data_IF_387597333557
#
_entry.id   IF_387597333557
#
_cell.length_a   1.000
_cell.length_b   1.000
_cell.length_c   1.000
_cell.angle_alpha   90.00
_cell.angle_beta   90.00
_cell.angle_gamma   90.00
#
_symmetry.space_group_name_H-M   'P 1'
#
loop_
_entity.id
_entity.type
_entity.pdbx_description
1 polymer ?
#
# COMPACT_ATOMS: atom_id res chain seq x y z
N UNK A 1 4.81 13.33 -22.76
CA UNK A 1 4.10 11.98 -21.85
C UNK A 1 4.87 10.86 -21.55
N UNK A 2 4.75 11.22 -19.95
CA UNK A 2 5.39 10.47 -19.01
C UNK A 2 6.38 9.54 -19.37
N UNK A 3 7.07 9.01 -19.40
CA UNK A 3 7.90 7.58 -19.52
C UNK A 3 7.01 6.65 -18.25
N UNK A 4 7.34 5.59 -17.66
CA UNK A 4 6.69 4.51 -16.64
C UNK A 4 7.82 5.09 -15.70
N UNK A 5 9.12 5.28 -15.86
CA UNK A 5 10.30 5.34 -14.55
C UNK A 5 10.30 7.07 -13.95
N UNK A 6 9.31 7.92 -15.44
CA UNK A 6 8.99 9.20 -14.33
C UNK A 6 8.05 9.40 -13.39
N UNK A 7 6.88 8.20 -13.57
CA UNK A 7 5.94 8.04 -13.01
C UNK A 7 5.77 7.64 -11.72
N UNK A 8 6.85 6.74 -12.18
CA UNK A 8 7.29 5.66 -11.18
C UNK A 8 8.32 6.86 -10.00
N UNK A 9 8.79 7.57 -10.05
CA UNK A 9 9.59 8.23 -9.57
C UNK A 9 8.72 9.07 -8.89
N UNK A 10 8.18 9.89 -9.44
CA UNK A 10 7.16 10.87 -8.68
C UNK A 10 6.12 10.24 -7.97
N UNK A 11 5.16 8.85 -8.12
CA UNK A 11 4.75 8.18 -6.84
C UNK A 11 5.63 7.94 -6.08
N UNK A 12 7.10 7.82 -6.16
CA UNK A 12 8.12 6.96 -4.79
C UNK A 12 7.76 8.43 -4.53
N UNK A 13 8.21 9.64 -4.80
CA UNK A 13 8.66 11.11 -4.08
C UNK A 13 7.38 11.25 -3.67
N UNK A 14 6.26 11.31 -3.90
CA UNK A 14 4.73 11.84 -3.13
C UNK A 14 4.17 10.59 -1.91
N UNK A 15 4.85 9.37 -1.90
CA UNK A 15 4.72 8.29 -0.99
C UNK A 15 5.62 8.46 -0.15
N UNK A 16 6.98 9.00 -0.35
CA UNK A 16 7.93 9.26 0.80
C UNK A 16 7.64 10.72 1.55
N UNK A 17 6.90 11.46 0.89
CA UNK A 17 6.04 12.82 1.52
C UNK A 17 5.25 12.50 2.21
N UNK A 18 4.35 11.42 2.49
CA UNK A 18 3.42 10.85 3.13
C UNK A 18 3.92 10.28 4.50
N UNK A 19 4.91 9.67 4.04
CA UNK A 19 6.03 8.75 5.31
C UNK A 19 6.27 9.90 6.44
N UNK A 20 6.62 11.06 5.39
CA UNK A 20 7.09 12.34 6.24
C UNK A 20 6.33 12.54 7.20
N UNK A 21 5.36 13.02 6.75
CA UNK A 21 3.56 13.40 7.75
C UNK A 21 3.63 12.45 8.98
N UNK A 22 3.67 11.13 8.40
CA UNK A 22 3.26 10.17 9.43
C UNK A 22 4.42 10.28 10.89
N UNK A 23 6.01 10.34 10.00
CA UNK A 23 6.87 10.65 11.22
C UNK A 23 6.90 11.60 11.84
N UNK A 24 6.32 12.84 11.34
CA UNK A 24 5.98 13.89 12.35
C UNK A 24 4.50 13.97 12.84
N UNK A 25 3.63 13.18 12.98
CA UNK A 25 2.94 12.31 14.16
C UNK A 25 1.77 13.69 12.95
N UNK A 26 1.37 13.75 11.95
CA UNK A 26 0.92 14.44 10.88
C UNK A 26 -0.33 13.70 10.49
N UNK A 27 -1.02 12.15 11.43
CA UNK A 27 -1.96 11.60 11.00
C UNK A 27 -2.72 11.86 9.73
N UNK A 28 -3.49 12.97 10.19
CA UNK A 28 -4.54 13.20 8.94
C UNK A 28 -3.94 14.23 7.71
N UNK A 29 -3.09 14.48 7.88
CA UNK A 29 -2.39 14.89 6.67
C UNK A 29 -1.78 13.80 5.63
N UNK A 30 -0.74 13.02 6.37
CA UNK A 30 -0.56 11.27 5.50
C UNK A 30 -1.99 11.02 4.95
N UNK A 31 -3.05 10.75 6.34
CA UNK A 31 -4.09 9.87 5.27
C UNK A 31 -4.29 10.98 4.28
N UNK A 32 -5.04 11.86 4.30
CA UNK A 32 -4.79 12.60 3.20
C UNK A 32 -4.46 12.46 1.93
N UNK A 33 -2.92 12.59 1.91
CA UNK A 33 -1.86 12.28 1.45
C UNK A 33 -1.66 11.11 0.25
N UNK A 34 -2.18 10.20 1.13
CA UNK A 34 -2.33 8.76 0.40
C UNK A 34 -3.22 8.20 -0.27
N UNK A 35 -5.05 9.30 0.17
CA UNK A 35 -5.69 9.14 -0.54
C UNK A 35 -5.81 9.83 -1.61
N UNK A 36 -4.79 11.25 -2.22
CA UNK A 36 -5.12 11.90 -3.08
C UNK A 36 -3.92 11.26 -4.24
N UNK A 37 -3.14 10.26 -3.60
CA UNK A 37 -2.19 9.34 -4.37
C UNK A 37 -2.92 8.21 -5.27
N UNK A 38 -3.92 7.83 -4.25
CA UNK A 38 -4.74 6.69 -4.78
C UNK A 38 -6.02 7.24 -5.60
N UNK A 39 -6.03 8.20 -5.65
CA UNK A 39 -6.84 9.03 -6.88
C UNK A 39 -7.03 9.17 -8.13
N UNK A 40 -5.04 9.15 -8.04
CA UNK A 40 -5.07 9.68 -9.53
C UNK A 40 -4.66 8.55 -10.25
N UNK A 41 -5.27 8.48 -11.31
CA UNK A 41 -5.56 7.47 -12.47
C UNK A 41 -4.28 6.59 -12.64
N UNK A 42 -3.11 7.24 -12.72
CA UNK A 42 -1.70 7.27 -13.15
C UNK A 42 -0.81 6.12 -12.37
N UNK A 43 -1.38 5.91 -11.43
CA UNK A 43 -1.18 5.58 -10.10
C UNK A 43 -0.60 3.73 -10.10
N UNK A 44 0.85 3.14 -10.38
CA UNK A 44 1.16 2.15 -10.83
C UNK A 44 0.87 1.16 -9.77
N UNK A 45 0.40 0.43 -9.80
CA UNK A 45 0.02 -0.96 -9.15
C UNK A 45 0.76 -1.13 -7.59
N UNK A 46 2.19 -1.81 -7.87
CA UNK A 46 2.91 -1.46 -7.01
C UNK A 46 2.73 0.16 -5.71
N UNK A 47 2.74 0.72 -6.16
CA UNK A 47 2.52 2.11 -5.27
C UNK A 47 0.83 1.50 -4.71
N UNK A 48 -0.08 1.55 -5.45
CA UNK A 48 -1.54 1.24 -5.01
C UNK A 48 -1.77 0.43 -4.08
N UNK A 49 -1.16 -0.67 -4.10
CA UNK A 49 -0.97 -1.61 -2.87
C UNK A 49 -0.50 -0.73 -1.64
N UNK A 50 0.95 -0.39 -1.94
CA UNK A 50 1.20 0.32 -0.72
C UNK A 50 0.30 1.64 -0.22
N UNK A 51 -0.42 2.26 -1.36
CA UNK A 51 -1.14 3.17 -0.32
C UNK A 51 -2.43 2.29 0.30
N UNK A 52 -3.00 1.57 -0.11
CA UNK A 52 -4.03 0.52 0.12
C UNK A 52 -3.48 -0.06 1.92
N UNK A 53 -2.37 -0.51 2.10
CA UNK A 53 -2.03 -0.51 3.32
C UNK A 53 -1.39 0.17 3.90
N UNK A 54 -1.33 1.59 3.94
CA UNK A 54 -0.77 2.59 4.48
C UNK A 54 -2.46 2.61 4.96
N UNK A 55 -2.85 3.25 4.27
CA UNK A 55 -4.72 3.26 5.10
C UNK A 55 -5.27 2.40 5.91
N UNK A 56 -5.08 1.18 5.42
CA UNK A 56 -5.74 0.15 6.11
C UNK A 56 -4.77 -0.01 8.05
N UNK A 57 -3.71 0.76 8.12
CA UNK A 57 -3.02 1.03 9.20
C UNK A 57 -3.18 2.37 9.67
N UNK A 58 -3.83 3.72 9.37
CA UNK A 58 -3.75 4.82 9.76
C UNK A 58 -5.42 4.98 9.92
N UNK A 59 -6.44 4.51 9.31
CA UNK A 59 -8.05 5.06 9.47
C UNK A 59 -8.54 4.13 10.85
N UNK A 60 -9.12 5.21 11.79
CA UNK A 60 -9.66 4.60 12.87
C UNK A 60 -10.43 4.21 12.52
N UNK A 61 -11.50 3.97 11.75
CA UNK A 61 -13.06 3.12 11.42
C UNK A 61 -12.48 1.66 11.01
N UNK A 62 -12.78 1.02 11.85
CA UNK A 62 -12.27 -0.16 11.63
C UNK A 62 -12.81 -1.35 10.21
N UNK A 63 -13.53 -1.14 10.10
CA UNK A 63 -14.35 -1.59 8.47
C UNK A 63 -13.82 -1.10 7.55
N UNK A 64 -13.47 0.64 7.21
CA UNK A 64 -12.92 1.07 6.32
C UNK A 64 -11.60 0.86 5.99
N UNK A 65 -11.05 0.70 7.45
CA UNK A 65 -9.51 0.07 6.89
C UNK A 65 -9.61 -1.24 6.43
N UNK A 66 -10.25 -1.99 7.16
CA UNK A 66 -10.40 -3.51 6.53
C UNK A 66 -10.68 -3.50 5.38
N UNK A 67 -11.85 -2.48 4.92
CA UNK A 67 -11.91 -2.49 3.35
C UNK A 67 -10.82 -2.07 2.53
N UNK A 68 -9.69 -1.60 3.33
CA UNK A 68 -8.60 -1.04 2.39
C UNK A 68 -7.17 -2.75 2.30
N UNK A 69 -7.09 -3.20 3.60
CA UNK A 69 -6.64 -4.19 3.69
C UNK A 69 -7.24 -5.21 3.12
N UNK A 70 -8.24 -5.98 2.62
CA UNK A 70 -8.66 -6.49 1.29
C UNK A 70 -8.60 -6.06 -0.31
N UNK A 71 -8.54 -4.93 -0.41
CA UNK A 71 -8.42 -4.38 -1.91
C UNK A 71 -7.02 -4.37 -1.87
N UNK A 72 -6.26 -4.13 -1.12
CA UNK A 72 -4.38 -4.34 -1.20
C UNK A 72 -3.89 -5.74 -1.22
N UNK A 73 -4.71 -6.54 -0.14
CA UNK A 73 -4.39 -8.36 -1.09
C UNK A 73 -4.83 -9.00 -1.92
N UNK A 74 -6.16 -8.67 -2.32
CA UNK A 74 -6.77 -8.85 -3.61
C UNK A 74 -5.64 -8.19 -4.96
N UNK A 75 -5.14 -7.24 -4.84
CA UNK A 75 -4.51 -6.45 -5.74
C UNK A 75 -3.43 -6.91 -5.52
N UNK A 76 -2.62 -7.28 -4.98
CA UNK A 76 -1.18 -8.10 -4.48
C UNK A 76 -1.48 -9.32 -5.54
N UNK A 77 -2.39 -9.96 -4.77
CA UNK A 77 -2.64 -11.31 -5.41
C UNK A 77 -2.65 -11.95 -7.11
N UNK A 78 -3.48 -10.56 -7.45
CA UNK A 78 -3.55 -10.14 -8.75
C UNK A 78 -2.26 -10.13 -9.57
N UNK A 79 -1.52 -8.92 -9.23
CA UNK A 79 0.06 -8.76 -9.55
C UNK A 79 0.58 -9.85 -9.55
N UNK A 80 0.85 -10.58 -8.44
CA UNK A 80 1.66 -11.75 -8.20
C UNK A 80 1.38 -12.76 -9.35
N UNK A 81 0.17 -13.23 -9.26
CA UNK A 81 -0.36 -14.12 -10.68
C UNK A 81 0.31 -13.41 -11.86
N UNK A 82 -0.03 -12.00 -12.31
CA UNK A 82 0.59 -11.77 -13.94
C UNK A 82 1.83 -11.71 -13.90
N UNK A 83 2.79 -11.65 -12.82
CA UNK A 83 4.45 -11.48 -12.28
C UNK A 83 4.80 -13.05 -11.73
N UNK A 84 4.51 -13.93 -11.80
CA UNK A 84 4.91 -14.60 -10.74
C UNK A 84 5.87 -16.05 -11.43
N UNK A 85 6.20 -15.96 -12.76
CA UNK A 85 7.00 -16.61 -13.51
C UNK A 85 8.14 -15.64 -14.30
N UNK A 86 8.24 -14.26 -13.41
CA UNK A 86 8.90 -13.69 -13.93
C UNK A 86 10.32 -13.63 -13.80
N UNK A 87 11.62 -13.83 -14.10
CA UNK A 87 13.00 -14.13 -13.86
C UNK A 87 13.52 -13.40 -13.20
N UNK A 88 12.61 -11.78 -12.80
CA UNK A 88 13.49 -10.40 -12.47
C UNK A 88 13.70 -10.75 -10.48
N UNK A 89 15.05 -10.59 -10.29
CA UNK A 89 14.87 -10.45 -9.07
C UNK A 89 14.20 -9.61 -7.95
N UNK A 90 14.31 -8.75 -8.74
CA UNK A 90 13.76 -6.95 -8.38
C UNK A 90 12.66 -7.41 -8.48
N UNK A 91 11.82 -7.56 -9.03
CA UNK A 91 9.74 -7.40 -9.20
C UNK A 91 9.93 -8.59 -8.18
N UNK A 92 10.33 -9.87 -8.06
CA UNK A 92 10.29 -10.43 -7.04
C UNK A 92 10.56 -10.32 -5.93
N UNK A 93 11.70 -9.15 -5.44
CA UNK A 93 11.61 -8.65 -3.78
C UNK A 93 10.81 -7.69 -4.16
N UNK A 94 10.75 -7.14 -4.51
CA UNK A 94 9.22 -5.77 -4.14
C UNK A 94 8.11 -6.68 -3.90
N UNK A 95 7.53 -7.88 -4.52
CA UNK A 95 6.58 -8.39 -4.19
C UNK A 95 6.34 -9.07 -3.13
N UNK A 96 7.39 -9.29 -2.58
CA UNK A 96 7.65 -9.88 -1.24
C UNK A 96 8.19 -8.82 -0.25
N UNK A 97 8.15 -7.69 -0.48
CA UNK A 97 8.02 -6.52 0.46
C UNK A 97 6.77 -6.00 0.69
N UNK A 98 6.04 -5.80 -0.71
CA UNK A 98 4.54 -5.23 -0.47
C UNK A 98 3.93 -6.63 0.56
N UNK A 99 3.51 -7.85 0.36
CA UNK A 99 3.44 -8.67 1.24
C UNK A 99 3.82 -8.82 2.60
N UNK A 100 4.99 -8.62 3.06
CA UNK A 100 4.79 -8.58 4.67
C UNK A 100 4.44 -7.84 4.80
N UNK A 101 4.70 -6.57 4.42
CA UNK A 101 3.48 -5.25 4.92
C UNK A 101 1.88 -5.49 4.62
N UNK A 102 1.67 -6.39 3.98
CA UNK A 102 0.19 -6.96 4.03
C UNK A 102 -0.27 -7.53 5.41
N UNK A 103 1.30 -8.72 5.48
CA UNK A 103 0.71 -9.71 6.68
C UNK A 103 1.42 -9.09 8.32
N UNK A 104 1.80 -7.94 8.11
CA UNK A 104 2.07 -7.37 9.42
C UNK A 104 0.59 -6.27 9.66
N UNK A 105 0.13 -6.27 8.68
CA UNK A 105 -1.03 -5.71 9.21
C UNK A 105 -2.03 -6.73 8.95
N UNK A 106 -2.30 -7.49 8.99
CA UNK A 106 -2.92 -8.61 8.80
C UNK A 106 -3.07 -9.18 10.68
N UNK A 107 -1.46 -9.01 11.17
CA UNK A 107 -1.40 -9.53 12.64
C UNK A 107 -1.48 -8.62 13.14
N UNK A 108 -1.78 -7.57 13.30
CA UNK A 108 -2.12 -6.29 13.59
C UNK A 108 -3.71 -6.25 14.25
N UNK A 109 -4.17 -6.32 13.36
CA UNK A 109 -5.77 -6.82 13.30
C UNK A 109 -6.21 -7.97 14.16
N UNK A 110 -5.34 -9.01 14.14
CA UNK A 110 -5.73 -10.03 14.64
C UNK A 110 -5.43 -9.96 15.90
N UNK A 111 -4.29 -9.16 16.85
CA UNK A 111 -4.19 -8.49 18.02
C UNK A 111 -4.83 -7.69 18.66
N UNK A 112 -5.26 -6.86 17.66
CA UNK A 112 -6.06 -5.62 18.28
C UNK A 112 -7.41 -5.87 18.46
N UNK A 113 -8.32 -6.72 17.13
CA UNK A 113 -9.75 -7.06 17.76
C UNK A 113 -9.82 -8.46 17.80
N UNK A 114 -8.82 -9.68 18.46
CA UNK A 114 -8.91 -10.72 18.38
C UNK A 114 -9.70 -11.91 17.41
N UNK A 115 -9.26 -12.88 17.34
CA UNK A 115 -9.80 -13.57 16.82
C UNK A 115 -11.20 -14.28 16.95
N UNK A 116 -12.26 -13.36 16.63
CA UNK A 116 -13.81 -13.08 16.93
C UNK A 116 -14.33 -14.63 16.21
N UNK A 117 -14.10 -15.83 16.14
CA UNK A 117 -14.74 -16.40 15.42
C UNK A 117 -15.72 -17.74 16.41
#
# INVERSE_FOLDING_TARGET
>A
MATFDEIDRRFTTDFNAALALLEQDEIEKCTEAVRNLLADSAIPRFHRIKCFTMLACLLDDFHEAYVFYVKGETLWRITKQWHGNDPNPDLKEALDDLHEGLEETRWVYSTLFGDRN
#
